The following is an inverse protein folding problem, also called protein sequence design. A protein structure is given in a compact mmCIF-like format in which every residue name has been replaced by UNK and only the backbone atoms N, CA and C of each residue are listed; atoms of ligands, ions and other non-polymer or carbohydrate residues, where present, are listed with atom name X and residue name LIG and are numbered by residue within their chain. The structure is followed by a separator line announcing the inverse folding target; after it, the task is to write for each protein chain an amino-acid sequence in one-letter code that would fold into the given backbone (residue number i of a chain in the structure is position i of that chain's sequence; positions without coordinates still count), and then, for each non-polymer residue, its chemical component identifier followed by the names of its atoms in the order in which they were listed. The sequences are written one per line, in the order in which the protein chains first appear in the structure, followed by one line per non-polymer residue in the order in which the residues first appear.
data_IF_734196510476
#
_entry.id   IF_734196510476
#
_cell.length_a   1.000
_cell.length_b   1.000
_cell.length_c   1.000
_cell.angle_alpha   90.00
_cell.angle_beta   90.00
_cell.angle_gamma   90.00
#
_symmetry.space_group_name_H-M   'P 1'
#
loop_
_entity.id
_entity.type
_entity.pdbx_description
1 polymer ?
#
# COMPACT_ATOMS: atom_id res chain seq x y z
N UNK A 1 3.99 -9.79 -11.01
CA UNK A 1 2.66 -8.81 -10.56
C UNK A 1 1.36 -9.33 -10.80
N UNK A 2 0.73 -9.66 -9.53
CA UNK A 2 -0.75 -10.16 -9.69
C UNK A 2 -1.51 -8.68 -8.30
N UNK A 3 -2.83 -8.79 -8.94
CA UNK A 3 -3.46 -7.79 -8.00
C UNK A 3 -4.75 -8.91 -7.64
N UNK A 4 -5.17 -9.38 -6.71
CA UNK A 4 -6.07 -10.45 -6.24
C UNK A 4 -6.83 -10.07 -4.94
N UNK A 5 -8.14 -10.79 -4.70
CA UNK A 5 -8.69 -10.71 -3.35
C UNK A 5 -8.27 -11.41 -2.47
N UNK A 6 -8.31 -11.38 -1.02
CA UNK A 6 -8.07 -12.18 0.04
C UNK A 6 -8.40 -13.60 -0.27
N UNK A 7 -9.70 -13.49 -0.81
CA UNK A 7 -9.67 -15.14 -0.87
C UNK A 7 -9.25 -16.03 -1.82
N UNK A 8 -8.84 -14.99 -2.79
CA UNK A 8 -8.25 -15.96 -3.99
C UNK A 8 -6.37 -15.87 -3.73
N UNK A 9 -5.93 -15.51 -2.58
CA UNK A 9 -4.57 -15.79 -1.77
C UNK A 9 -4.50 -17.34 -1.54
N UNK A 10 -3.46 -17.47 -2.06
CA UNK A 10 -2.87 -19.08 -0.96
C UNK A 10 -2.14 -19.04 -0.31
N UNK A 11 -2.20 -19.92 1.18
CA UNK A 11 -1.78 -19.96 2.08
C UNK A 11 -0.42 -19.67 2.15
N UNK A 12 0.45 -20.09 1.26
CA UNK A 12 1.82 -19.61 1.02
C UNK A 12 1.80 -17.62 0.72
N UNK A 13 0.79 -17.35 -0.52
CA UNK A 13 0.90 -16.02 -0.92
C UNK A 13 0.67 -14.81 0.49
N UNK A 14 -0.36 -15.39 1.34
CA UNK A 14 -0.75 -14.90 2.42
C UNK A 14 0.41 -14.69 3.63
N UNK A 15 0.73 -16.09 3.51
CA UNK A 15 2.11 -15.93 4.53
C UNK A 15 3.28 -15.52 4.63
N UNK A 16 3.82 -14.91 3.08
CA UNK A 16 5.01 -14.45 2.80
C UNK A 16 4.33 -12.65 2.27
N UNK A 17 3.43 -12.64 2.43
CA UNK A 17 3.05 -11.05 2.35
C UNK A 17 3.01 -10.54 3.60
N UNK A 18 2.56 -10.82 4.85
CA UNK A 18 2.43 -10.76 5.97
C UNK A 18 3.79 -10.72 6.76
N UNK A 19 4.96 -11.91 6.55
CA UNK A 19 6.00 -12.19 6.62
C UNK A 19 7.03 -10.71 6.07
N UNK A 20 7.12 -10.11 5.01
CA UNK A 20 7.37 -9.16 4.64
C UNK A 20 6.90 -7.73 5.32
N UNK A 21 5.33 -7.80 5.70
CA UNK A 21 5.04 -6.74 6.46
C UNK A 21 5.96 -6.75 7.78
N UNK A 22 6.05 -7.70 8.27
CA UNK A 22 6.49 -7.67 9.64
C UNK A 22 7.69 -7.38 9.72
N UNK A 23 8.48 -7.97 8.59
CA UNK A 23 9.83 -8.37 8.93
C UNK A 23 10.39 -6.27 8.33
N UNK A 24 9.38 -5.20 7.46
CA UNK A 24 9.84 -4.65 7.12
C UNK A 24 9.18 -3.31 8.41
N UNK A 25 7.20 -3.71 8.33
CA UNK A 25 6.82 -2.32 9.53
C UNK A 25 7.05 -2.17 11.07
N UNK A 26 7.56 -3.82 11.42
CA UNK A 26 8.15 -4.11 13.09
C UNK A 26 9.27 -4.46 13.40
N UNK A 27 10.01 -5.15 12.91
CA UNK A 27 11.68 -5.48 12.90
C UNK A 27 12.07 -4.12 12.71
N UNK A 28 12.12 -3.63 11.23
CA UNK A 28 13.32 -2.71 10.92
C UNK A 28 12.66 -1.65 11.11
N UNK A 29 11.73 -0.73 10.91
CA UNK A 29 11.28 0.09 11.96
C UNK A 29 11.15 0.53 13.12
N UNK A 30 11.38 -0.99 14.07
CA UNK A 30 11.39 -1.02 15.73
C UNK A 30 10.31 -0.77 15.94
N UNK A 31 9.21 -0.82 15.23
CA UNK A 31 7.87 -0.38 15.65
C UNK A 31 6.63 -1.58 16.24
N UNK A 32 6.61 -2.15 17.40
CA UNK A 32 5.60 -3.11 17.71
C UNK A 32 4.46 -2.15 17.77
N UNK A 33 3.43 -3.07 16.81
CA UNK A 33 2.09 -2.69 16.61
C UNK A 33 1.45 -4.05 15.95
N UNK A 34 0.03 -3.75 15.86
CA UNK A 34 -1.10 -4.81 15.60
C UNK A 34 -1.16 -5.10 13.76
N UNK A 35 -0.16 -5.63 13.04
CA UNK A 35 -0.64 -5.32 11.73
C UNK A 35 -1.79 -5.84 11.06
N UNK A 36 -1.93 -6.87 11.45
CA UNK A 36 -3.06 -7.67 11.05
C UNK A 36 -4.37 -6.66 11.29
N UNK A 37 -4.95 -6.08 11.09
CA UNK A 37 -6.14 -5.29 11.57
C UNK A 37 -7.49 -5.73 11.21
N UNK A 38 -7.71 -7.07 10.23
CA UNK A 38 -9.28 -7.25 9.89
C UNK A 38 -9.16 -7.01 8.22
N UNK A 39 -8.87 -5.52 8.09
CA UNK A 39 -9.03 -5.38 6.29
C UNK A 39 -8.58 -5.87 5.73
N UNK A 40 -7.68 -6.77 5.89
CA UNK A 40 -7.00 -7.54 4.57
C UNK A 40 -7.96 -8.57 4.05
N UNK A 41 -8.61 -8.92 4.63
CA UNK A 41 -9.83 -10.24 4.49
C UNK A 41 -10.81 -9.15 3.37
N UNK A 42 -11.01 -7.84 3.70
CA UNK A 42 -12.09 -6.82 2.24
C UNK A 42 -11.10 -6.51 1.13
N UNK A 43 -9.96 -6.71 1.44
CA UNK A 43 -8.98 -5.78 0.83
C UNK A 43 -8.44 -6.30 -1.03
N UNK A 44 -8.14 -6.00 -1.64
CA UNK A 44 -7.51 -6.63 -2.96
C UNK A 44 -5.46 -6.01 -2.35
N UNK A 45 -5.15 -7.28 -3.09
CA UNK A 45 -3.56 -7.28 -2.25
C UNK A 45 -2.63 -7.44 -4.23
N UNK A 46 -1.62 -6.90 -4.03
CA UNK A 46 -0.87 -6.86 -4.91
C UNK A 46 0.12 -7.55 -4.50
N UNK A 47 0.88 -8.49 -4.88
CA UNK A 47 2.04 -9.07 -4.79
C UNK A 47 3.06 -9.10 -6.02
N UNK A 48 4.05 -9.13 -5.33
CA UNK A 48 5.40 -9.16 -6.45
C UNK A 48 6.34 -10.24 -6.22
N UNK A 49 6.30 -11.23 -6.78
CA UNK A 49 7.47 -12.56 -6.51
C UNK A 49 8.50 -12.02 -7.44
N UNK A 50 9.31 -12.37 -7.24
CA UNK A 50 10.54 -13.04 -8.15
C UNK A 50 11.40 -13.99 -7.42
N UNK A 51 11.88 -15.05 -8.40
CA UNK A 51 12.28 -16.14 -8.10
C UNK A 51 11.66 -17.01 -6.83
N UNK A 52 10.23 -17.33 -6.72
CA UNK A 52 9.72 -17.50 -5.56
C UNK A 52 9.77 -16.58 -4.03
N UNK A 53 10.48 -15.55 -4.43
CA UNK A 53 10.54 -14.10 -3.10
C UNK A 53 9.64 -13.59 -3.06
N UNK A 54 8.87 -12.83 -2.22
CA UNK A 54 7.29 -12.15 -1.90
C UNK A 54 8.60 -10.46 -1.74
N UNK A 55 8.78 -10.47 -2.95
CA UNK A 55 9.76 -8.81 -2.75
C UNK A 55 9.04 -7.54 -2.92
N UNK A 56 7.47 -7.10 -3.01
CA UNK A 56 6.64 -6.05 -2.45
C UNK A 56 5.32 -6.51 -2.62
N UNK A 57 4.16 -5.85 -1.80
CA UNK A 57 3.40 -5.73 -1.48
C UNK A 57 2.53 -4.56 -1.26
N UNK A 58 1.36 -4.58 -1.18
CA UNK A 58 0.67 -3.60 -0.55
C UNK A 58 -0.76 -3.72 -1.07
N UNK A 59 -1.69 -2.78 -0.26
CA UNK A 59 -3.53 -3.69 -0.50
C UNK A 59 -3.84 -2.34 -0.58
N UNK A 60 -4.93 -2.81 -1.29
CA UNK A 60 -6.18 -1.68 -1.88
C UNK A 60 -7.63 -1.58 -1.51
N UNK A 61 -7.73 -1.36 -0.67
CA UNK A 61 -9.36 -0.51 -0.13
C UNK A 61 -10.26 -0.50 -0.81
N UNK A 62 -11.37 -0.67 -1.17
CA UNK A 62 -12.62 -0.08 -1.44
C UNK A 62 -13.20 0.83 -1.09
N UNK A 63 -13.96 2.28 -1.58
CA UNK A 63 -14.71 4.04 -0.86
C UNK A 63 -15.41 3.17 0.27
N UNK A 64 -14.91 3.13 1.32
CA UNK A 64 -15.97 3.32 2.20
C UNK A 64 -15.18 2.09 3.07
N UNK A 65 -13.84 2.14 3.29
CA UNK A 65 -14.02 0.76 4.10
C UNK A 65 -12.63 1.01 5.46
N UNK A 66 -11.85 2.41 4.65
CA UNK A 66 -10.85 3.45 5.57
C UNK A 66 -11.49 4.74 5.70
N UNK A 67 -11.49 4.72 4.12
CA UNK A 67 -11.73 6.32 3.69
C UNK A 67 -13.72 6.42 3.00
N UNK A 68 -13.90 7.89 2.67
CA UNK A 68 -15.13 7.55 1.38
C UNK A 68 -14.24 7.61 -0.16
N UNK A 69 -13.07 7.88 -0.05
CA UNK A 69 -12.54 7.17 -1.41
C UNK A 69 -11.68 5.96 -1.02
N UNK A 70 -11.17 5.22 -2.68
CA UNK A 70 -10.55 4.32 -2.55
C UNK A 70 -9.14 4.49 -1.61
N UNK A 71 -8.36 3.34 -1.60
CA UNK A 71 -7.32 3.82 -0.29
C UNK A 71 -6.31 2.39 -0.79
N UNK A 72 -4.47 3.24 -0.76
CA UNK A 72 -4.13 2.12 -0.75
C UNK A 72 -3.21 1.88 0.92
N UNK A 73 -2.50 0.98 1.02
CA UNK A 73 -2.29 1.16 2.20
C UNK A 73 -0.85 -0.25 2.27
N UNK A 74 -0.27 -0.17 3.72
CA UNK A 74 0.58 -1.41 3.45
C UNK A 74 1.86 -1.30 2.54
N UNK A 75 2.23 -0.17 1.98
CA UNK A 75 3.55 -0.44 0.76
C UNK A 75 4.22 -1.11 1.39
N UNK A 76 5.08 -2.01 0.90
CA UNK A 76 6.30 -2.06 1.41
C UNK A 76 7.26 -2.95 -0.10
N UNK A 77 8.47 -3.07 0.04
CA UNK A 77 9.31 -3.28 -0.79
C UNK A 77 10.58 -3.84 0.30
N UNK A 78 10.80 -5.27 -0.73
CA UNK A 78 12.04 -6.00 0.52
C UNK A 78 13.18 -5.08 0.31
N UNK A 79 14.09 -5.22 1.14
CA UNK A 79 15.47 -4.37 1.14
C UNK A 79 16.28 -5.36 0.08
N UNK A 80 16.22 -6.33 -0.15
CA UNK A 80 16.90 -6.40 -1.51
C UNK A 80 16.29 -6.00 -3.19
N UNK A 81 14.98 -5.30 -2.92
CA UNK A 81 14.46 -4.99 -4.32
C UNK A 81 14.44 -3.32 -4.15
N UNK A 82 15.40 -2.82 -3.57
CA UNK A 82 14.83 -1.07 -3.34
C UNK A 82 15.68 -0.82 -3.96
N UNK A 83 15.66 0.36 -4.60
CA UNK A 83 16.90 1.33 -5.71
C UNK A 83 16.47 0.46 -6.58
N UNK A 84 15.66 -0.45 -7.56
CA UNK A 84 15.07 -1.18 -8.88
C UNK A 84 14.34 -0.61 -9.07
N UNK A 85 13.53 0.68 -9.15
CA UNK A 85 12.09 1.06 -9.01
C UNK A 85 11.01 0.35 -9.06
N UNK A 86 11.08 -1.03 -8.35
CA UNK A 86 9.84 -2.00 -7.85
C UNK A 86 8.50 -0.78 -7.07
N UNK A 87 9.38 -0.20 -6.10
CA UNK A 87 8.15 0.58 -5.11
C UNK A 87 7.53 1.29 -6.27
N UNK A 88 7.82 2.46 -7.04
CA UNK A 88 6.79 2.96 -8.15
C UNK A 88 6.34 2.07 -9.12
N UNK A 89 6.33 0.97 -9.07
CA UNK A 89 5.62 -0.17 -10.30
C UNK A 89 4.87 -0.53 -9.59
N UNK A 90 4.89 -0.64 -8.67
CA UNK A 90 3.46 -1.47 -7.96
C UNK A 90 2.40 -0.50 -7.45
N UNK A 91 3.02 0.96 -7.15
CA UNK A 91 2.11 1.62 -7.26
C UNK A 91 1.30 2.40 -8.75
N UNK A 92 2.05 2.32 -9.85
CA UNK A 92 1.54 2.45 -10.72
C UNK A 92 0.31 1.85 -10.98
N UNK A 93 1.04 0.46 -10.80
CA UNK A 93 0.32 -0.85 -11.29
C UNK A 93 -1.35 -0.57 -10.58
N UNK A 94 -1.43 -0.38 -9.01
CA UNK A 94 -2.34 -0.22 -7.90
C UNK A 94 -2.80 1.07 -8.93
N UNK A 95 -2.68 1.96 -8.81
CA UNK A 95 -3.48 3.12 -9.76
C UNK A 95 -4.54 2.44 -10.83
N UNK A 96 -3.54 2.25 -11.64
CA UNK A 96 -4.27 1.73 -12.96
C UNK A 96 -5.53 0.78 -12.41
N UNK A 97 -5.15 0.13 -11.92
CA UNK A 97 -5.87 -1.18 -11.20
C UNK A 97 -7.68 -0.61 -11.10
N UNK A 98 -7.24 0.83 -10.05
CA UNK A 98 -8.14 1.23 -9.03
C UNK A 98 -9.05 1.89 -10.17
N UNK A 99 -8.41 2.82 -11.46
CA UNK A 99 -8.80 4.03 -12.07
C UNK A 99 -9.69 2.67 -13.25
N UNK A 100 -9.31 1.25 -13.26
CA UNK A 100 -10.20 0.42 -14.27
C UNK A 100 -11.33 0.03 -13.57
N UNK A 101 -11.44 -0.41 -12.18
CA UNK A 101 -12.23 -0.65 -11.64
C UNK A 101 -13.16 0.33 -11.14
N UNK A 102 -12.71 1.95 -11.37
CA UNK A 102 -13.44 2.89 -11.49
C UNK A 102 -14.55 3.23 -11.98
N UNK A 103 -13.77 2.64 -13.54
CA UNK A 103 -14.48 3.60 -14.75
C UNK A 103 -13.99 4.77 -14.99
N UNK A 104 -12.95 5.34 -14.01
CA UNK A 104 -12.90 6.59 -14.48
C UNK A 104 -11.58 7.26 -13.35
N UNK A 105 -10.41 8.27 -13.90
CA UNK A 105 -9.90 8.55 -12.48
C UNK A 105 -10.32 8.31 -11.21
N UNK A 106 -9.71 8.00 -10.27
CA UNK A 106 -10.13 7.73 -9.27
C UNK A 106 -9.55 8.65 -8.01
N UNK A 107 -10.60 9.18 -7.07
CA UNK A 107 -9.91 9.60 -5.82
C UNK A 107 -9.59 8.56 -5.03
N UNK A 108 -8.19 9.01 -4.64
CA UNK A 108 -7.00 7.66 -3.71
C UNK A 108 -6.79 8.32 -2.56
N UNK A 109 -7.36 7.93 -1.63
CA UNK A 109 -6.51 8.80 0.04
C UNK A 109 -5.86 7.51 0.92
N UNK A 110 -4.90 8.11 1.29
CA UNK A 110 -3.90 7.51 2.03
C UNK A 110 -3.11 7.92 3.51
N UNK A 111 -2.88 7.35 4.04
CA UNK A 111 -2.01 8.21 5.07
C UNK A 111 -0.44 7.63 5.12
N UNK A 112 0.53 8.43 4.44
CA UNK A 112 1.84 8.13 4.05
C UNK A 112 2.58 8.40 5.39
N UNK A 113 3.89 7.99 5.65
CA UNK A 113 4.65 8.12 6.87
C UNK A 113 5.42 9.72 5.93
N UNK A 114 6.01 10.65 6.84
CA UNK A 114 6.03 11.79 6.43
C UNK A 114 7.31 11.77 5.67
N UNK A 115 8.34 10.86 5.39
CA UNK A 115 9.77 11.09 4.96
C UNK A 115 9.51 10.48 3.57
N UNK A 116 8.18 9.78 3.21
CA UNK A 116 8.01 9.05 1.93
C UNK A 116 6.86 10.02 1.19
N UNK A 117 6.79 11.72 1.45
CA UNK A 117 6.06 12.20 0.51
C UNK A 117 6.36 12.34 -0.39
N UNK A 118 7.64 12.66 -0.93
CA UNK A 118 8.33 12.93 -2.67
C UNK A 118 7.78 11.78 -3.14
N UNK A 119 8.06 10.79 -2.45
CA UNK A 119 7.27 9.43 -2.92
C UNK A 119 6.14 8.98 -3.73
N UNK A 120 5.36 9.48 -2.74
CA UNK A 120 3.66 9.82 -3.06
C UNK A 120 3.66 10.96 -4.28
N UNK A 121 3.99 12.15 -4.12
CA UNK A 121 3.88 13.05 -4.99
C UNK A 121 4.14 12.88 -6.12
N UNK A 122 5.58 12.13 -6.15
CA UNK A 122 5.74 11.78 -7.77
C UNK A 122 4.23 10.42 -8.54
N UNK A 123 3.41 10.00 -7.91
CA UNK A 123 2.49 9.32 -8.34
C UNK A 123 0.42 10.22 -8.40
N UNK A 124 1.43 11.46 -8.28
CA UNK A 124 -0.58 12.58 -8.33
C UNK A 124 -0.96 12.73 -6.66
N UNK A 125 0.21 12.10 -5.63
CA UNK A 125 -0.69 12.51 -4.52
C UNK A 125 -0.10 14.10 -3.71
N UNK A 126 -1.02 14.66 -2.87
CA UNK A 126 -0.94 15.88 -2.05
C UNK A 126 -1.28 15.70 -0.77
N UNK A 127 -0.66 16.40 -0.04
CA UNK A 127 -1.01 16.28 1.38
C UNK A 127 -2.54 17.28 1.69
N UNK A 128 -2.99 16.54 2.12
CA UNK A 128 -4.74 17.25 2.55
C UNK A 128 -5.03 17.16 3.75
N UNK A 129 -4.11 17.93 4.78
CA UNK A 129 -4.33 17.87 6.05
C UNK A 129 -3.12 17.66 6.87
N UNK A 130 -3.10 18.09 8.38
CA UNK A 130 -2.26 18.28 9.17
C UNK A 130 -1.43 16.71 9.24
N UNK A 131 -0.36 16.99 9.74
CA UNK A 131 0.30 15.91 10.16
C UNK A 131 0.28 15.37 11.63
N UNK A 132 -0.08 14.31 11.64
CA UNK A 132 0.16 13.06 12.93
C UNK A 132 0.75 11.88 13.52
N UNK A 133 0.76 11.42 14.49
CA UNK A 133 1.73 10.29 14.44
C UNK A 133 1.08 9.25 14.24
N UNK A 134 1.50 8.17 13.95
CA UNK A 134 0.43 6.90 14.14
C UNK A 134 1.98 5.76 14.67
N UNK A 135 1.64 4.91 15.24
CA UNK A 135 2.74 4.21 15.98
C UNK A 135 3.54 5.00 16.16
N UNK A 136 3.80 5.92 16.43
CA UNK A 136 4.93 7.15 17.29
C UNK A 136 5.31 7.51 15.84
N UNK A 137 5.21 7.02 14.81
CA UNK A 137 5.84 7.57 13.70
C UNK A 137 5.31 8.82 12.82
N UNK A 138 5.96 9.76 12.15
CA UNK A 138 5.57 11.11 11.95
C UNK A 138 4.46 10.50 10.58
N UNK A 139 3.22 10.54 10.54
CA UNK A 139 2.57 10.59 9.18
C UNK A 139 1.61 11.93 8.53
N UNK A 140 1.29 11.69 6.88
CA UNK A 140 0.69 13.04 6.71
C UNK A 140 -0.96 12.24 5.70
N UNK A 141 -1.67 12.98 6.14
CA UNK A 141 -2.74 12.62 4.91
C UNK A 141 -2.77 12.73 3.11
N UNK A 142 -2.97 12.06 2.57
CA UNK A 142 -2.42 12.78 1.10
C UNK A 142 -3.57 11.95 0.33
N UNK A 143 -3.86 12.81 -0.87
CA UNK A 143 -5.33 12.33 -1.84
C UNK A 143 -4.56 12.74 -3.20
N UNK A 144 -5.23 12.10 -3.86
CA UNK A 144 -4.79 12.10 -4.94
C UNK A 144 -6.44 12.31 -5.92
N UNK A 145 -6.56 13.70 -6.05
CA UNK A 145 -7.94 13.58 -6.50
C UNK A 145 -8.35 13.15 -7.93
N UNK A 146 -9.75 13.18 -8.51
CA UNK A 146 -10.07 12.41 -9.03
C UNK A 146 -10.60 13.10 -10.62
N UNK A 147 -10.11 14.37 -10.61
CA UNK A 147 -10.28 15.19 -11.46
C UNK A 147 -8.75 15.36 -12.15
N UNK A 148 -8.05 14.68 -12.42
CA UNK A 148 -6.79 14.83 -12.68
C UNK A 148 -6.84 15.22 -14.62
#
# INVERSE_FOLDING_TARGET
MEIKPYKHLTLDEFHDLIQLRIKVFVIEQDCPYQDLDGRDKVAEHLIAIEEGIMMATLRILSPGIAYKEWSIGRVVVDEKARGTGLGHRIMEEAIRWIDAKNGSTAAIKLSAQEHLRAYYERHGFEQCGDGYLEDGIPHIPMLRSANQ
#
